data_IF_864102706441
#
_entry.id   IF_864102706441
#
_cell.length_a   1.000
_cell.length_b   1.000
_cell.length_c   1.000
_cell.angle_alpha   90.00
_cell.angle_beta   90.00
_cell.angle_gamma   90.00
#
_symmetry.space_group_name_H-M   'P 1'
#
loop_
_entity.id
_entity.type
_entity.pdbx_description
1 polymer ?
#
# COMPACT_ATOMS: atom_id res chain seq x y z
N UNK A 1 31.79 -55.51 6.34
CA UNK A 1 30.34 -54.83 7.39
C UNK A 1 30.30 -53.21 7.03
N UNK A 2 29.07 -53.12 6.42
CA UNK A 2 28.22 -51.66 6.51
C UNK A 2 29.09 -50.25 6.67
N UNK A 3 28.63 -49.26 6.07
CA UNK A 3 27.21 -49.02 5.73
C UNK A 3 27.00 -47.85 4.37
N UNK A 4 25.96 -48.40 3.55
CA UNK A 4 25.63 -47.48 2.76
C UNK A 4 25.09 -46.27 3.47
N UNK A 5 25.20 -45.01 3.49
CA UNK A 5 25.02 -43.97 3.90
C UNK A 5 23.83 -43.01 2.72
N UNK A 6 22.66 -43.86 3.45
CA UNK A 6 21.46 -43.81 2.20
C UNK A 6 20.78 -42.09 2.66
N UNK A 7 21.26 -41.03 2.53
CA UNK A 7 20.76 -39.88 2.57
C UNK A 7 19.14 -39.88 2.17
N UNK A 8 18.22 -39.79 3.33
CA UNK A 8 17.02 -39.28 3.45
C UNK A 8 16.36 -37.73 2.06
N UNK A 9 16.40 -38.54 0.54
CA UNK A 9 15.94 -37.14 0.14
C UNK A 9 14.07 -37.01 0.06
N UNK A 10 13.86 -36.06 1.81
CA UNK A 10 12.75 -35.75 1.73
C UNK A 10 12.49 -35.09 1.01
N UNK A 11 11.14 -35.36 0.04
CA UNK A 11 10.34 -34.69 -1.43
C UNK A 11 9.38 -34.00 -0.82
N UNK A 12 9.88 -32.26 -0.65
CA UNK A 12 9.81 -31.19 -0.64
C UNK A 12 8.20 -31.00 -1.67
N UNK A 13 7.67 -31.29 -1.04
CA UNK A 13 5.70 -31.23 -2.17
C UNK A 13 6.22 -29.17 -2.43
N UNK A 14 6.26 -29.04 -3.96
CA UNK A 14 6.32 -27.97 -4.48
C UNK A 14 5.15 -26.92 -3.73
N UNK A 15 4.76 -25.97 -3.87
CA UNK A 15 4.07 -24.88 -3.33
C UNK A 15 2.66 -25.33 -3.89
N UNK A 16 2.96 -25.73 -5.35
CA UNK A 16 1.77 -25.52 -6.16
C UNK A 16 1.45 -26.91 -6.91
N UNK A 17 2.13 -27.91 -6.07
CA UNK A 17 1.64 -29.52 -6.79
C UNK A 17 0.07 -30.03 -5.68
N UNK A 18 0.06 -30.61 -6.16
CA UNK A 18 -1.16 -31.13 -5.77
C UNK A 18 -1.10 -31.81 -4.25
N UNK A 19 -2.17 -31.38 -3.42
CA UNK A 19 -1.99 -31.80 -2.39
C UNK A 19 -2.27 -33.64 -1.86
N UNK A 20 -1.69 -33.74 -0.95
CA UNK A 20 -1.30 -34.85 -0.67
C UNK A 20 -2.40 -35.73 -0.19
N UNK A 21 -3.52 -35.10 0.57
CA UNK A 21 -4.38 -35.13 1.23
C UNK A 21 -5.91 -35.70 0.07
N UNK A 22 -5.87 -35.83 -0.61
CA UNK A 22 -6.21 -35.72 -1.96
C UNK A 22 -7.84 -35.06 -2.35
N UNK A 23 -7.51 -33.41 -1.86
CA UNK A 23 -8.38 -32.82 -1.87
C UNK A 23 -9.06 -31.90 -3.36
N UNK A 24 -7.39 -32.29 -4.47
CA UNK A 24 -7.19 -32.32 -5.74
C UNK A 24 -7.20 -30.97 -5.74
N UNK A 25 -6.95 -30.02 -4.73
CA UNK A 25 -6.28 -28.57 -4.19
C UNK A 25 -4.91 -27.81 -4.56
N UNK A 26 -4.20 -27.14 -4.58
CA UNK A 26 -3.11 -26.80 -4.74
C UNK A 26 -2.36 -27.11 -3.15
N UNK A 27 -1.11 -27.60 -2.91
CA UNK A 27 -0.63 -27.35 -1.92
C UNK A 27 -0.83 -26.62 -1.06
N UNK A 28 -0.36 -25.12 -1.41
CA UNK A 28 -0.30 -23.62 -0.85
C UNK A 28 -2.18 -23.28 -0.88
N UNK A 29 -2.72 -23.58 -0.82
CA UNK A 29 -4.05 -23.53 -0.44
C UNK A 29 -4.53 -24.42 0.00
N UNK A 30 -4.34 -25.96 0.86
CA UNK A 30 -4.52 -26.60 1.53
C UNK A 30 -3.95 -26.60 3.04
N UNK A 31 -2.83 -27.57 2.67
CA UNK A 31 -1.99 -27.98 3.86
C UNK A 31 -0.99 -27.21 3.89
N UNK A 32 -0.61 -25.84 2.93
CA UNK A 32 0.48 -25.04 3.52
C UNK A 32 -0.26 -23.80 3.67
N UNK A 33 -1.55 -23.30 3.50
CA UNK A 33 -2.02 -22.33 4.59
C UNK A 33 -1.05 -21.75 5.89
N UNK A 34 0.10 -21.04 5.33
CA UNK A 34 0.99 -20.30 5.83
C UNK A 34 -0.29 -19.21 7.28
N UNK A 35 0.35 -18.50 8.08
CA UNK A 35 -0.26 -17.53 8.54
C UNK A 35 -0.44 -16.33 7.58
N UNK A 36 -0.33 -16.29 7.15
CA UNK A 36 -0.63 -14.87 6.13
C UNK A 36 -1.44 -13.61 5.94
N UNK A 37 -2.06 -14.17 6.61
CA UNK A 37 -3.81 -13.41 7.34
C UNK A 37 -2.98 -12.04 7.95
N UNK A 38 -2.07 -12.18 8.95
CA UNK A 38 -1.83 -11.40 9.81
C UNK A 38 -0.69 -10.38 9.03
N UNK A 39 0.33 -10.62 8.15
CA UNK A 39 0.89 -10.07 7.28
C UNK A 39 0.08 -9.10 5.99
N UNK A 40 -0.78 -9.66 5.13
CA UNK A 40 -1.41 -9.00 4.05
C UNK A 40 -2.10 -8.08 5.08
N UNK A 41 -3.10 -7.99 5.99
CA UNK A 41 -3.80 -6.78 6.72
C UNK A 41 -2.76 -5.83 7.05
N UNK A 42 -1.61 -5.99 7.62
CA UNK A 42 -0.61 -5.23 8.10
C UNK A 42 0.07 -4.50 7.24
N UNK A 43 0.35 -5.07 5.95
CA UNK A 43 0.46 -4.10 4.42
C UNK A 43 -0.17 -3.58 4.42
N UNK A 44 -1.76 -3.65 3.57
CA UNK A 44 -2.37 -2.64 3.70
C UNK A 44 -2.87 -1.91 4.20
N UNK A 45 -2.68 -2.08 5.91
CA UNK A 45 -2.60 -0.28 6.34
C UNK A 45 -1.50 0.42 6.73
N UNK A 46 -0.37 -0.33 6.35
CA UNK A 46 0.85 0.84 6.26
C UNK A 46 1.04 1.72 5.13
N UNK A 47 0.55 0.83 3.68
CA UNK A 47 0.20 1.93 2.53
C UNK A 47 -0.67 2.45 2.54
N UNK A 48 -1.91 1.94 3.12
CA UNK A 48 -3.08 3.05 2.95
C UNK A 48 -2.68 4.34 4.28
N UNK A 49 -1.83 3.84 4.92
CA UNK A 49 -2.03 5.11 5.93
C UNK A 49 -0.28 5.93 5.31
N UNK A 50 0.08 5.56 4.26
CA UNK A 50 1.49 6.36 3.55
C UNK A 50 0.65 6.61 2.22
N UNK A 51 -0.34 6.68 1.68
CA UNK A 51 -1.02 7.21 0.77
C UNK A 51 -2.15 8.31 0.90
N UNK A 52 -2.97 7.99 2.12
CA UNK A 52 -3.58 9.08 3.13
C UNK A 52 -2.33 10.41 3.61
N UNK A 53 -1.70 10.03 4.00
CA UNK A 53 -0.80 11.06 4.22
C UNK A 53 -0.13 11.91 3.20
N UNK A 54 -0.04 10.86 2.25
CA UNK A 54 0.33 11.57 0.83
C UNK A 54 -0.75 12.68 0.09
N UNK A 55 -1.90 12.20 0.33
CA UNK A 55 -2.68 12.86 -0.44
C UNK A 55 -3.37 14.03 0.26
N UNK A 56 -3.18 13.76 1.99
CA UNK A 56 -3.48 15.22 2.92
C UNK A 56 -2.05 16.30 2.93
N UNK A 57 -1.15 16.18 2.34
CA UNK A 57 0.22 16.88 2.24
C UNK A 57 -0.33 17.30 0.79
N UNK A 58 -0.62 16.79 -0.20
CA UNK A 58 -1.23 17.73 -1.63
C UNK A 58 -2.33 18.16 -1.54
N UNK A 59 -3.06 17.82 -0.80
CA UNK A 59 -4.37 18.89 -0.39
C UNK A 59 -4.06 20.19 0.03
N UNK A 60 -2.96 19.84 1.78
CA UNK A 60 -2.66 21.04 2.23
C UNK A 60 -1.93 22.16 1.09
N UNK A 61 -1.13 21.48 0.37
CA UNK A 61 -0.09 21.91 -0.66
C UNK A 61 -1.08 22.88 -1.60
N UNK A 62 -2.21 22.19 -2.14
CA UNK A 62 -2.98 22.58 -3.02
C UNK A 62 -4.16 23.30 -2.89
N UNK A 63 -4.82 23.55 -1.28
CA UNK A 63 -5.28 24.24 -0.65
C UNK A 63 -4.83 25.73 -0.58
N UNK A 64 -3.72 26.73 -0.27
CA UNK A 64 -2.44 27.27 -0.31
C UNK A 64 -2.97 28.37 -1.08
N UNK A 65 -3.65 28.51 -2.22
CA UNK A 65 -4.60 29.56 -2.81
C UNK A 65 -5.24 30.42 -1.95
N UNK A 66 -4.95 31.66 -2.02
CA UNK A 66 -5.42 33.07 -1.75
C UNK A 66 -6.01 33.26 -0.48
N UNK A 67 -5.04 33.24 0.15
CA UNK A 67 -4.74 34.48 1.11
C UNK A 67 -4.63 35.75 0.43
N UNK A 68 -6.15 36.34 -0.05
CA UNK A 68 -6.35 37.60 -0.45
C UNK A 68 -5.42 38.70 0.31
N UNK A 69 -4.01 38.53 0.79
CA UNK A 69 -3.30 39.74 0.90
C UNK A 69 -3.35 41.11 0.00
N UNK A 70 -5.02 41.30 -0.21
CA UNK A 70 -5.36 42.70 -0.40
C UNK A 70 -4.74 43.65 0.50
N UNK A 71 -3.15 44.67 -0.03
CA UNK A 71 -3.88 45.96 1.31
C UNK A 71 -5.09 46.35 1.65
N UNK A 72 -4.67 46.45 3.04
CA UNK A 72 -5.80 47.59 3.59
C UNK A 72 -6.39 48.77 2.89
N UNK A 73 -7.41 48.03 3.06
CA UNK A 73 -8.53 49.77 2.08
C UNK A 73 -8.29 49.84 0.72
N UNK A 74 -7.76 48.61 -0.22
CA UNK A 74 -7.89 48.50 -1.33
C UNK A 74 -8.87 47.55 -1.89
N UNK A 75 -9.60 47.67 -3.07
CA UNK A 75 -10.33 46.81 -3.63
C UNK A 75 -9.83 46.13 -5.24
N UNK A 76 -9.59 45.08 -5.73
CA UNK A 76 -9.19 44.12 -6.87
C UNK A 76 -10.23 44.90 -7.77
N UNK A 77 -10.11 45.48 -8.94
CA UNK A 77 -10.70 45.45 -10.18
C UNK A 77 -10.26 44.52 -11.30
N UNK A 78 -10.95 43.36 -11.50
CA UNK A 78 -10.87 42.56 -12.61
C UNK A 78 -10.74 43.24 -14.21
N UNK A 79 -11.21 43.87 -14.11
CA UNK A 79 -11.49 44.97 -15.33
C UNK A 79 -10.16 45.60 -15.74
N UNK A 80 -9.28 45.95 -15.06
CA UNK A 80 -8.03 46.55 -15.05
C UNK A 80 -6.74 46.04 -14.31
N UNK A 81 -6.84 45.09 -13.66
CA UNK A 81 -5.93 44.27 -12.94
C UNK A 81 -5.04 45.16 -11.82
N UNK A 82 -5.71 46.01 -11.68
CA UNK A 82 -4.77 46.81 -10.04
C UNK A 82 -5.91 47.15 -9.05
N UNK A 83 -5.57 47.72 -8.02
CA UNK A 83 -5.84 47.82 -6.86
C UNK A 83 -6.55 49.25 -6.94
N UNK A 84 -7.58 49.95 -6.42
CA UNK A 84 -7.81 50.85 -6.19
C UNK A 84 -8.18 51.56 -4.35
N UNK A 85 -8.04 52.33 -4.68
CA UNK A 85 -8.52 52.86 -2.93
C UNK A 85 -10.05 53.32 -3.13
N UNK A 86 -10.29 52.82 -1.96
CA UNK A 86 -12.08 52.44 -1.72
C UNK A 86 -12.79 54.02 -1.88
#
# INVERSE_FOLDING_TARGET
MSLKKEKSIKKQIRRNDPCHCGSGKKYKNCHQKSAEKLGKNLIYILGASFIGALILVIYILFSSDGANDSPPGKVWSPEHGHYHDR
#
